data_IF_168823040267
#
_entry.id   IF_168823040267
#
_cell.length_a   1.000
_cell.length_b   1.000
_cell.length_c   1.000
_cell.angle_alpha   90.00
_cell.angle_beta   90.00
_cell.angle_gamma   90.00
#
_symmetry.space_group_name_H-M   'P 1'
#
loop_
_entity.id
_entity.type
_entity.pdbx_description
1 polymer ?
#
# COMPACT_ATOMS: atom_id res chain seq x y z
N UNK A 1 16.74 8.43 -21.45
CA UNK A 1 15.22 9.13 -21.39
C UNK A 1 14.63 8.81 -20.00
N UNK A 2 15.10 8.99 -18.61
CA UNK A 2 14.68 8.66 -17.47
C UNK A 2 14.01 9.88 -16.36
N UNK A 3 14.08 11.43 -17.32
CA UNK A 3 13.52 12.42 -16.45
C UNK A 3 11.79 12.86 -16.57
N UNK A 4 11.64 12.11 -17.80
CA UNK A 4 10.02 12.51 -17.81
C UNK A 4 8.53 12.15 -17.28
N UNK A 5 9.02 11.08 -16.40
CA UNK A 5 8.22 10.55 -15.47
C UNK A 5 7.71 10.67 -14.29
N UNK A 6 8.56 12.05 -14.12
CA UNK A 6 8.91 12.17 -12.44
C UNK A 6 8.25 13.97 -12.51
N UNK A 7 8.06 14.52 -13.24
CA UNK A 7 7.26 15.65 -13.04
C UNK A 7 5.77 16.01 -13.37
N UNK A 8 5.41 15.09 -12.67
CA UNK A 8 3.49 15.12 -12.20
C UNK A 8 3.81 15.64 -10.38
N UNK A 9 3.79 17.53 -10.59
CA UNK A 9 3.68 17.84 -9.44
C UNK A 9 2.90 17.11 -8.94
N UNK A 10 2.02 16.60 -8.77
CA UNK A 10 1.28 15.37 -7.52
C UNK A 10 1.30 14.28 -7.84
N UNK A 11 2.15 13.66 -7.97
CA UNK A 11 2.77 12.10 -8.28
C UNK A 11 3.66 11.80 -7.61
N UNK A 12 3.90 11.08 -6.44
CA UNK A 12 4.65 10.93 -5.64
C UNK A 12 4.82 9.26 -6.20
N UNK A 13 6.14 9.17 -6.55
CA UNK A 13 6.88 7.19 -6.41
C UNK A 13 7.54 6.88 -5.36
N UNK A 14 6.89 6.07 -4.30
CA UNK A 14 7.70 5.74 -3.35
C UNK A 14 8.67 4.19 -3.34
N UNK A 15 10.03 4.61 -3.22
CA UNK A 15 10.84 3.05 -3.31
C UNK A 15 10.80 2.15 -1.72
N UNK A 16 9.54 1.56 -1.66
CA UNK A 16 9.54 1.01 -0.37
C UNK A 16 10.61 -0.03 0.57
N UNK A 17 11.24 1.08 1.49
CA UNK A 17 12.12 -0.46 1.63
C UNK A 17 11.73 -0.78 3.11
N UNK A 18 10.71 -0.63 3.81
CA UNK A 18 10.12 -0.82 5.14
C UNK A 18 8.76 -0.45 5.46
N UNK A 19 7.74 -0.93 5.87
CA UNK A 19 6.41 -0.70 6.37
C UNK A 19 6.01 -0.88 8.11
N UNK A 20 5.14 -0.21 8.04
CA UNK A 20 4.97 -0.18 9.60
C UNK A 20 2.99 0.05 9.87
N UNK A 21 2.67 -0.73 10.48
CA UNK A 21 1.72 -1.31 11.25
C UNK A 21 0.98 -0.28 12.04
N UNK A 22 -0.09 0.75 12.08
CA UNK A 22 -0.37 1.15 13.38
C UNK A 22 -1.83 0.81 13.55
N UNK A 23 -2.55 0.19 14.52
CA UNK A 23 -4.19 0.16 14.77
C UNK A 23 -4.73 1.12 16.01
N UNK A 24 -6.15 1.35 16.14
CA UNK A 24 -6.80 2.10 16.84
C UNK A 24 -7.72 2.12 16.80
N UNK A 25 -8.55 2.90 17.64
CA UNK A 25 -10.23 2.54 17.21
C UNK A 25 -10.51 3.92 17.68
N UNK A 26 -11.70 4.53 17.09
CA UNK A 26 -12.27 5.84 17.48
C UNK A 26 -13.85 5.34 16.82
N UNK A 27 -14.76 6.79 17.66
CA UNK A 27 -16.02 6.54 17.52
C UNK A 27 -17.00 5.66 15.83
N UNK A 28 -16.27 6.20 14.87
CA UNK A 28 -16.17 5.49 13.54
C UNK A 28 -15.85 4.16 13.57
N UNK A 29 -15.35 3.63 14.70
CA UNK A 29 -14.55 2.13 14.71
C UNK A 29 -13.39 1.77 14.91
N UNK A 30 -13.01 0.48 14.76
CA UNK A 30 -11.45 0.11 14.62
C UNK A 30 -10.90 0.42 13.16
N UNK A 31 -10.16 1.31 12.92
CA UNK A 31 -8.57 1.57 11.78
C UNK A 31 -7.56 0.55 12.13
N UNK A 32 -7.12 0.91 10.93
CA UNK A 32 -5.49 0.12 10.44
C UNK A 32 -4.64 1.34 10.36
N UNK A 33 -3.65 1.94 10.23
CA UNK A 33 -2.92 2.59 9.53
C UNK A 33 -1.79 1.94 8.99
N UNK A 34 -1.22 2.46 7.77
CA UNK A 34 0.31 1.58 7.45
C UNK A 34 0.56 2.77 6.92
N UNK A 35 2.35 2.76 6.88
CA UNK A 35 3.30 3.40 6.26
C UNK A 35 3.72 3.17 6.15
N UNK A 36 4.43 3.36 4.40
CA UNK A 36 5.29 3.22 3.93
C UNK A 36 6.68 3.51 4.23
N UNK A 37 7.85 3.63 3.70
CA UNK A 37 9.48 4.43 4.29
C UNK A 37 10.06 4.44 2.99
N UNK A 38 10.81 4.94 2.58
CA UNK A 38 11.86 4.78 1.64
C UNK A 38 13.06 4.65 2.80
N UNK A 39 14.14 4.38 1.53
CA UNK A 39 15.67 4.59 2.37
C UNK A 39 16.09 5.89 2.37
N UNK A 40 16.12 7.17 1.97
CA UNK A 40 15.28 8.01 2.29
C UNK A 40 15.38 8.83 3.48
N UNK A 41 13.93 8.48 4.15
CA UNK A 41 13.04 8.85 5.34
C UNK A 41 11.76 9.21 4.69
N UNK A 42 11.92 9.36 3.07
CA UNK A 42 10.04 10.17 2.84
C UNK A 42 9.11 9.09 3.20
N UNK A 43 8.28 9.27 3.94
CA UNK A 43 7.17 8.29 4.24
C UNK A 43 5.88 8.58 3.49
N UNK A 44 4.88 7.71 3.34
CA UNK A 44 3.05 7.75 2.96
C UNK A 44 2.34 6.56 3.64
N UNK A 45 1.67 7.38 4.08
CA UNK A 45 0.60 6.24 4.51
C UNK A 45 -0.79 6.36 3.83
N UNK A 46 -1.45 4.87 4.37
CA UNK A 46 -3.22 5.12 4.54
C UNK A 46 -3.51 4.20 5.21
N UNK A 47 -5.09 4.52 5.58
CA UNK A 47 -5.86 4.42 6.66
C UNK A 47 -6.79 3.31 6.16
N UNK A 48 -7.46 2.24 6.34
CA UNK A 48 -8.41 1.86 6.20
C UNK A 48 -9.26 1.47 7.78
N UNK A 49 -10.52 1.46 7.49
CA UNK A 49 -11.75 1.50 8.44
C UNK A 49 -11.86 -0.05 8.61
N UNK A 50 -12.28 -1.09 9.30
CA UNK A 50 -12.12 -2.26 9.63
C UNK A 50 -13.58 -2.57 10.66
N UNK A 51 -14.61 -1.66 10.70
CA UNK A 51 -15.67 -1.45 10.96
C UNK A 51 -16.99 -2.38 10.65
N UNK A 52 -17.24 -2.09 9.31
CA UNK A 52 -18.42 -3.02 8.87
C UNK A 52 -17.70 -3.71 7.58
N UNK A 53 -18.34 -5.13 7.27
CA UNK A 53 -18.16 -6.12 6.43
C UNK A 53 -17.52 -5.71 5.06
N UNK A 54 -17.82 -4.40 4.34
CA UNK A 54 -18.11 -4.09 2.86
C UNK A 54 -16.24 -3.76 2.90
N UNK A 55 -16.08 -3.05 4.68
CA UNK A 55 -14.75 -2.53 4.77
C UNK A 55 -13.73 -3.37 5.03
N UNK A 56 -14.18 -4.29 5.56
CA UNK A 56 -12.79 -5.74 5.90
C UNK A 56 -12.76 -6.27 4.69
N UNK A 57 -14.26 -6.51 3.81
CA UNK A 57 -13.36 -7.21 2.40
C UNK A 57 -12.84 -6.35 1.08
N UNK A 58 -13.23 -4.75 1.59
CA UNK A 58 -11.94 -4.12 1.05
C UNK A 58 -10.80 -3.73 1.31
N UNK A 59 -10.44 -3.77 2.43
CA UNK A 59 -9.11 -4.05 3.15
C UNK A 59 -9.07 -5.51 2.77
N UNK A 60 -9.24 -6.52 2.99
CA UNK A 60 -8.60 -7.62 2.49
C UNK A 60 -8.50 -7.94 0.32
N UNK A 61 -9.12 -6.93 0.05
CA UNK A 61 -8.71 -6.88 -1.57
C UNK A 61 -7.77 -6.46 -1.66
N UNK A 62 -7.76 -4.98 -0.94
CA UNK A 62 -6.80 -4.29 -1.33
C UNK A 62 -5.40 -4.09 -0.86
N UNK A 63 -5.12 -4.82 0.07
CA UNK A 63 -4.19 -5.09 1.26
C UNK A 63 -3.68 -6.05 1.53
N UNK A 64 -4.34 -7.41 1.98
CA UNK A 64 -4.00 -8.41 2.94
C UNK A 64 -3.60 -9.37 1.44
N UNK A 65 -4.40 -9.14 -0.21
CA UNK A 65 -4.13 -10.36 -0.96
C UNK A 65 -3.13 -9.60 -1.62
N UNK A 66 -2.80 -8.68 -1.98
CA UNK A 66 -1.27 -8.13 -2.43
C UNK A 66 0.31 -8.28 -1.70
N UNK A 67 -0.15 -8.28 -0.24
CA UNK A 67 0.63 -8.14 0.43
C UNK A 67 0.84 -9.89 1.12
N UNK A 68 0.03 -10.88 0.99
CA UNK A 68 0.47 -11.79 1.66
C UNK A 68 1.43 -12.47 1.78
N UNK A 69 2.63 -13.03 2.07
CA UNK A 69 3.59 -14.25 1.63
C UNK A 69 3.13 -15.37 0.60
N UNK A 70 1.98 -16.11 1.54
CA UNK A 70 1.92 -17.12 1.10
C UNK A 70 0.55 -16.88 0.10
N UNK A 71 0.64 -16.64 -0.99
CA UNK A 71 -0.70 -16.83 -1.95
C UNK A 71 -1.16 -18.04 -1.67
N UNK A 72 -3.02 -18.09 -1.38
CA UNK A 72 -4.06 -19.06 -1.56
C UNK A 72 -3.80 -19.57 -0.08
N UNK A 73 -3.05 -19.50 1.55
CA UNK A 73 -3.76 -19.05 2.60
C UNK A 73 -4.50 -17.56 2.97
N UNK A 74 -5.78 -17.97 3.45
CA UNK A 74 -6.46 -16.86 3.91
C UNK A 74 -5.85 -16.58 5.62
N UNK A 75 -5.33 -15.21 5.39
CA UNK A 75 -4.85 -14.44 6.92
C UNK A 75 -5.81 -14.67 7.64
N UNK A 76 -5.99 -15.32 8.66
CA UNK A 76 -7.03 -15.11 9.42
C UNK A 76 -7.10 -14.21 10.82
N UNK A 77 -8.02 -12.97 11.28
CA UNK A 77 -7.94 -12.13 11.56
C UNK A 77 -9.43 -11.74 12.03
N UNK A 78 -9.43 -11.14 13.17
CA UNK A 78 -10.63 -10.76 13.79
C UNK A 78 -10.70 -9.16 13.86
N UNK A 79 -9.51 -8.66 14.60
CA UNK A 79 -9.00 -6.97 15.01
C UNK A 79 -7.57 -6.93 14.40
N UNK A 80 -7.86 -5.61 14.00
CA UNK A 80 -6.59 -5.27 13.87
C UNK A 80 -5.70 -5.33 14.15
N UNK A 81 -5.53 -5.71 15.80
CA UNK A 81 -4.21 -5.70 16.40
C UNK A 81 -3.91 -7.37 15.61
N UNK A 82 -4.41 -8.19 15.77
CA UNK A 82 -4.27 -9.54 15.23
C UNK A 82 -3.40 -9.56 14.10
N UNK A 83 -3.74 -8.36 13.02
CA UNK A 83 -2.60 -8.14 11.78
C UNK A 83 -1.53 -7.47 11.62
N UNK A 84 -1.19 -6.79 12.88
CA UNK A 84 -0.51 -6.22 13.33
C UNK A 84 1.04 -6.90 14.27
N UNK A 85 0.00 -7.98 14.91
CA UNK A 85 0.62 -8.79 14.97
C UNK A 85 1.22 -10.34 14.25
N UNK A 86 0.50 -10.06 12.89
CA UNK A 86 1.09 -11.37 12.33
C UNK A 86 2.25 -10.49 11.06
N UNK A 87 2.44 -9.04 11.62
CA UNK A 87 2.82 -8.39 10.17
C UNK A 87 3.98 -9.07 9.59
N UNK A 88 5.01 -10.61 9.92
CA UNK A 88 5.84 -11.18 9.65
C UNK A 88 5.31 -11.74 8.33
N UNK A 89 3.86 -12.61 8.81
CA UNK A 89 3.35 -12.60 7.66
C UNK A 89 3.23 -12.19 5.94
N UNK A 90 3.43 -10.86 6.44
CA UNK A 90 2.89 -9.75 5.22
C UNK A 90 4.31 -9.05 4.64
N UNK A 91 4.32 -9.18 3.06
CA UNK A 91 5.57 -7.73 3.06
C UNK A 91 4.90 -6.78 2.17
N UNK A 92 6.06 -6.19 2.51
CA UNK A 92 6.16 -4.40 1.81
C UNK A 92 6.01 -4.36 0.02
N UNK A 93 5.62 -3.64 -0.42
CA UNK A 93 5.29 -3.51 -1.53
C UNK A 93 6.69 -2.77 -2.00
N UNK A 94 7.45 -3.43 -3.55
CA UNK A 94 8.88 -2.77 -3.52
C UNK A 94 8.53 -0.71 -3.75
N UNK A 95 7.40 -0.67 -4.89
CA UNK A 95 6.72 0.61 -4.92
C UNK A 95 5.46 1.15 -4.56
N UNK A 96 5.07 2.57 -3.93
CA UNK A 96 4.14 2.76 -3.87
C UNK A 96 3.91 3.88 -4.59
N UNK A 97 3.14 4.57 -4.81
CA UNK A 97 2.37 5.15 -5.79
C UNK A 97 1.20 6.22 -5.49
N UNK A 98 1.58 7.09 -4.92
CA UNK A 98 0.44 8.13 -4.49
C UNK A 98 0.57 9.36 -5.36
N UNK A 99 -0.75 10.04 -5.09
CA UNK A 99 -0.94 11.43 -5.36
C UNK A 99 -1.39 12.30 -4.44
N UNK A 100 -1.04 13.82 -4.10
CA UNK A 100 -1.52 14.49 -3.61
C UNK A 100 -2.73 14.88 -4.08
N UNK A 101 -3.26 15.14 -2.56
CA UNK A 101 -4.67 15.52 -2.90
C UNK A 101 -4.97 16.83 -1.82
N UNK A 102 -5.12 17.97 -2.10
CA UNK A 102 -4.71 19.19 -0.88
C UNK A 102 -3.81 18.83 -0.43
N UNK A 103 -3.71 18.72 1.28
CA UNK A 103 -2.34 18.26 1.88
C UNK A 103 -1.81 17.21 2.14
N UNK A 104 -2.63 16.36 1.55
CA UNK A 104 -2.29 14.75 2.09
C UNK A 104 -1.97 13.86 0.71
N UNK A 105 -0.92 12.91 0.92
CA UNK A 105 -0.73 12.19 -0.22
C UNK A 105 -1.26 10.73 0.08
N UNK A 106 -2.51 10.50 -1.39
CA UNK A 106 -3.70 9.43 -1.66
C UNK A 106 -2.50 8.23 -2.21
N UNK A 107 -2.40 7.13 -1.58
CA UNK A 107 -1.51 5.86 -2.36
C UNK A 107 -3.14 5.61 -3.44
N UNK A 108 -2.50 5.48 -4.76
CA UNK A 108 -3.43 4.89 -5.77
C UNK A 108 -3.04 3.69 -6.01
N UNK A 109 -1.62 3.31 -6.07
CA UNK A 109 -1.61 1.68 -6.44
C UNK A 109 0.15 1.51 -5.67
N UNK A 110 -0.10 -0.20 -5.43
CA UNK A 110 1.18 -0.94 -5.04
C UNK A 110 1.32 -1.54 -5.99
N UNK A 111 3.07 -1.92 -6.30
CA UNK A 111 3.22 -3.00 -7.03
C UNK A 111 4.42 -3.86 -6.10
N UNK A 112 4.16 -5.17 -5.95
CA UNK A 112 4.29 -5.73 -5.23
C UNK A 112 4.93 -7.21 -6.36
N UNK A 113 6.22 -7.11 -6.40
CA UNK A 113 6.56 -8.01 -7.12
C UNK A 113 7.39 -9.55 -6.78
N UNK A 114 6.57 -10.57 -7.02
CA UNK A 114 7.85 -11.56 -7.31
C UNK A 114 8.57 -11.34 -8.64
N UNK A 115 9.85 -11.20 -8.58
CA UNK A 115 10.91 -11.61 -9.02
C UNK A 115 10.96 -11.24 -10.17
N UNK A 116 11.50 -9.94 -10.48
CA UNK A 116 11.52 -9.28 -12.49
C UNK A 116 12.30 -7.73 -12.44
N UNK A 117 13.14 -7.11 -13.23
CA UNK A 117 13.22 -6.00 -12.93
C UNK A 117 12.13 -5.43 -13.80
N UNK A 118 11.43 -3.69 -13.38
CA UNK A 118 10.80 -3.23 -13.90
C UNK A 118 10.94 -2.27 -15.14
N UNK A 119 10.63 -2.44 -16.59
CA UNK A 119 10.49 -2.23 -17.68
C UNK A 119 10.33 -0.70 -17.62
N UNK A 120 10.56 0.78 -17.84
CA UNK A 120 10.34 2.04 -17.82
C UNK A 120 9.03 1.83 -18.28
N UNK A 121 8.25 1.30 -19.35
CA UNK A 121 6.79 1.18 -19.98
C UNK A 121 6.15 0.91 -18.08
N UNK A 122 6.43 -0.41 -17.85
CA UNK A 122 5.00 -0.52 -16.62
C UNK A 122 4.97 0.33 -15.64
N UNK A 123 6.28 1.39 -15.32
CA UNK A 123 6.24 1.82 -14.41
C UNK A 123 5.54 3.56 -14.83
N UNK A 124 5.39 4.17 -15.87
CA UNK A 124 5.10 4.94 -16.62
C UNK A 124 3.31 4.64 -16.86
N UNK A 125 2.76 3.09 -16.67
CA UNK A 125 1.71 2.74 -16.61
C UNK A 125 1.04 2.47 -15.62
N UNK A 126 1.72 2.29 -14.43
CA UNK A 126 1.02 2.06 -12.71
C UNK A 126 0.63 3.91 -12.31
N UNK A 127 1.69 4.92 -13.20
CA UNK A 127 1.37 6.63 -12.57
C UNK A 127 0.50 7.45 -13.59
N UNK A 128 0.05 6.37 -14.46
CA UNK A 128 -1.40 7.14 -15.66
C UNK A 128 -2.36 5.56 -15.09
N UNK A 129 -2.82 5.17 -14.27
CA UNK A 129 -3.25 4.68 -13.59
C UNK A 129 -3.90 3.27 -15.12
N UNK A 130 -3.43 3.40 -16.36
CA UNK A 130 -3.51 2.01 -16.93
C UNK A 130 -3.04 1.15 -16.68
N UNK A 131 -2.27 0.80 -15.61
CA UNK A 131 -1.71 -0.99 -15.27
C UNK A 131 -3.27 -1.60 -14.36
N UNK A 132 -4.30 -2.44 -15.21
CA UNK A 132 -4.98 -3.33 -14.72
C UNK A 132 -4.33 -4.30 -14.29
N UNK A 133 -4.26 -4.99 -12.70
CA UNK A 133 -3.75 -6.10 -12.65
C UNK A 133 -5.00 -7.10 -13.21
#
# INVERSE_FOLDING_TARGET
>A
MLKAALKLKDALVLRCSGMALQHGGDEKGPWLKITYYDEDGADVSERFRLQTPAQRTAFEQLFIRPHTRTPGVPLRWITPADIVTQQALLRHPDFVVARMKGQYWQVRGKSVRLSGAFSSRQRAALITGKLRF
#
